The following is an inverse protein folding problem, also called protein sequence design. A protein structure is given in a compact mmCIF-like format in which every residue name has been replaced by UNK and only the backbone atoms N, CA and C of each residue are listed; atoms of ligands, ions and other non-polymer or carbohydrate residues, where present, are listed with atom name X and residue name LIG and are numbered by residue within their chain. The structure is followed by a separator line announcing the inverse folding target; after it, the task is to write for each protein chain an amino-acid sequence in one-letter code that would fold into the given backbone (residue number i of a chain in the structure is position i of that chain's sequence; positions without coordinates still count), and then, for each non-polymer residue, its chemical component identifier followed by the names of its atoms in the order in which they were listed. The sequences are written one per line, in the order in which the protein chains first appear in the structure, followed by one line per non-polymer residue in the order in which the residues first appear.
data_IF_635968519759
#
_entry.id   IF_635968519759
#
_cell.length_a   1.000
_cell.length_b   1.000
_cell.length_c   1.000
_cell.angle_alpha   90.00
_cell.angle_beta   90.00
_cell.angle_gamma   90.00
#
_symmetry.space_group_name_H-M   'P 1'
#
loop_
_entity.id
_entity.type
_entity.pdbx_description
1 polymer ?
#
# COMPACT_ATOMS: atom_id res chain seq x y z
N UNK A 1 -55.47 -43.15 -35.71
CA UNK A 1 -53.86 -43.30 -35.37
C UNK A 1 -53.03 -41.68 -35.69
N UNK A 2 -53.14 -40.61 -34.88
CA UNK A 2 -52.66 -39.08 -35.19
C UNK A 2 -51.14 -39.45 -34.39
N UNK A 3 -50.27 -39.22 -35.15
CA UNK A 3 -48.97 -38.73 -34.29
C UNK A 3 -48.53 -37.90 -34.20
N UNK A 4 -48.21 -37.30 -32.53
CA UNK A 4 -47.46 -36.34 -32.37
C UNK A 4 -46.01 -36.03 -32.58
N UNK A 5 -45.60 -34.74 -33.37
CA UNK A 5 -44.43 -34.24 -33.88
C UNK A 5 -44.45 -33.19 -32.60
N UNK A 6 -43.26 -33.78 -31.87
CA UNK A 6 -42.35 -33.38 -31.16
C UNK A 6 -41.33 -31.84 -31.29
N UNK A 7 -41.92 -30.93 -31.41
CA UNK A 7 -41.14 -29.67 -31.72
C UNK A 7 -40.12 -29.48 -30.56
N UNK A 8 -38.91 -29.99 -30.78
CA UNK A 8 -37.34 -29.34 -30.45
C UNK A 8 -37.64 -27.89 -30.61
N UNK A 9 -37.19 -27.70 -29.89
CA UNK A 9 -36.54 -26.14 -29.78
C UNK A 9 -35.27 -25.77 -29.18
N UNK A 10 -34.31 -25.57 -30.30
CA UNK A 10 -33.40 -25.07 -30.26
C UNK A 10 -32.70 -24.29 -29.00
N UNK A 11 -31.23 -24.82 -28.58
CA UNK A 11 -30.57 -24.41 -27.20
C UNK A 11 -30.45 -22.92 -27.28
N UNK A 12 -30.56 -22.25 -26.71
CA UNK A 12 -30.18 -20.39 -26.94
C UNK A 12 -28.53 -20.65 -26.83
N UNK A 13 -27.67 -20.60 -27.61
CA UNK A 13 -26.41 -20.84 -27.82
C UNK A 13 -25.85 -18.87 -27.91
N UNK A 14 -26.29 -18.33 -27.81
CA UNK A 14 -26.42 -16.66 -28.04
C UNK A 14 -26.06 -15.91 -27.03
N UNK A 15 -26.24 -16.68 -25.98
CA UNK A 15 -25.95 -15.57 -24.86
C UNK A 15 -24.71 -15.93 -23.95
N UNK A 16 -24.50 -16.90 -23.99
CA UNK A 16 -23.23 -17.06 -23.63
C UNK A 16 -22.05 -16.63 -24.44
N UNK A 17 -22.10 -16.26 -25.66
CA UNK A 17 -21.16 -15.22 -26.50
C UNK A 17 -21.27 -13.84 -26.20
N UNK A 18 -22.63 -13.58 -25.81
CA UNK A 18 -22.78 -11.85 -25.70
C UNK A 18 -21.97 -11.15 -24.29
N UNK A 19 -21.93 -12.55 -23.26
CA UNK A 19 -21.64 -12.26 -21.87
C UNK A 19 -20.05 -11.97 -21.93
N UNK A 20 -19.43 -13.28 -22.69
CA UNK A 20 -17.46 -13.11 -23.19
C UNK A 20 -16.96 -11.75 -23.78
N UNK A 21 -17.77 -11.29 -24.60
CA UNK A 21 -17.45 -10.27 -25.69
C UNK A 21 -17.64 -9.06 -24.84
N UNK A 22 -18.04 -9.25 -23.56
CA UNK A 22 -18.06 -7.89 -22.09
C UNK A 22 -16.70 -7.51 -21.44
N UNK A 23 -15.97 -8.77 -21.75
CA UNK A 23 -14.58 -8.26 -21.01
C UNK A 23 -13.46 -8.68 -21.61
N UNK A 24 -13.96 -8.08 -23.20
CA UNK A 24 -12.37 -7.66 -23.97
C UNK A 24 -12.50 -6.58 -24.08
N UNK A 25 -13.25 -5.49 -23.41
CA UNK A 25 -12.72 -3.81 -23.39
C UNK A 25 -11.91 -3.78 -21.91
N UNK A 26 -10.55 -3.15 -22.75
CA UNK A 26 -9.64 -2.92 -21.66
C UNK A 26 -9.43 -2.16 -20.15
N UNK A 27 -10.47 -1.98 -19.77
CA UNK A 27 -10.79 -1.46 -18.25
C UNK A 27 -11.22 -2.97 -17.93
N UNK A 28 -9.48 -3.76 -16.68
CA UNK A 28 -10.50 -4.57 -15.83
C UNK A 28 -11.47 -3.37 -14.64
N UNK A 29 -12.49 -4.59 -14.45
CA UNK A 29 -14.28 -3.84 -13.76
C UNK A 29 -13.55 -3.52 -12.26
N UNK A 30 -12.96 -4.10 -12.12
CA UNK A 30 -12.35 -3.85 -10.12
C UNK A 30 -11.16 -2.52 -10.92
N UNK A 31 -10.79 -1.96 -11.51
CA UNK A 31 -9.94 -0.24 -11.76
C UNK A 31 -10.85 0.84 -11.48
N UNK A 32 -12.35 0.20 -13.00
CA UNK A 32 -13.45 0.86 -12.88
C UNK A 32 -13.97 1.48 -11.66
N UNK A 33 -14.65 -0.05 -10.64
CA UNK A 33 -15.39 0.27 -9.68
C UNK A 33 -14.35 1.39 -8.27
N UNK A 34 -13.03 0.94 -8.68
CA UNK A 34 -11.76 1.50 -7.62
C UNK A 34 -11.75 3.06 -8.06
N UNK A 35 -12.26 3.71 -9.74
CA UNK A 35 -12.18 4.95 -9.73
C UNK A 35 -13.33 5.60 -9.50
N UNK A 36 -14.80 4.79 -9.72
CA UNK A 36 -16.06 5.77 -9.81
C UNK A 36 -16.32 5.44 -8.33
N UNK A 37 -16.41 4.58 -7.48
CA UNK A 37 -16.54 4.35 -6.28
C UNK A 37 -15.64 3.24 -5.30
N UNK A 38 -14.91 3.98 -4.61
CA UNK A 38 -13.91 3.89 -3.97
C UNK A 38 -14.89 2.70 -2.50
N UNK A 39 -15.25 3.46 -2.06
CA UNK A 39 -16.34 2.92 -1.09
C UNK A 39 -16.65 1.68 -1.16
N UNK A 40 -17.16 1.40 -2.05
CA UNK A 40 -17.93 0.20 -2.69
C UNK A 40 -16.90 -0.67 -2.87
N UNK A 41 -15.82 -0.20 -3.62
CA UNK A 41 -13.64 -1.03 -3.74
C UNK A 41 -14.13 -1.31 -2.39
N UNK A 42 -14.25 -0.81 -1.24
CA UNK A 42 -13.47 -1.19 -0.28
C UNK A 42 -14.45 -1.92 0.87
N UNK A 43 -15.97 -1.53 0.44
CA UNK A 43 -16.84 -3.09 1.03
C UNK A 43 -16.42 -4.55 0.39
N UNK A 44 -16.31 -4.19 -1.32
CA UNK A 44 -16.13 -5.52 -2.05
C UNK A 44 -14.55 -6.33 -1.42
N UNK A 45 -13.60 -5.05 -1.02
CA UNK A 45 -12.18 -6.08 -0.68
C UNK A 45 -12.18 -6.31 0.98
N UNK A 46 -13.05 -5.52 1.52
CA UNK A 46 -13.10 -6.36 3.22
C UNK A 46 -13.95 -7.42 2.85
N UNK A 47 -15.04 -7.86 2.15
CA UNK A 47 -16.15 -9.58 2.64
C UNK A 47 -15.68 -10.10 2.10
N UNK A 48 -14.48 -9.83 0.97
CA UNK A 48 -13.92 -10.84 -0.53
C UNK A 48 -12.81 -11.27 -0.02
N UNK A 49 -11.73 -10.48 -0.19
CA UNK A 49 -10.60 -10.60 -0.28
C UNK A 49 -10.01 -10.71 1.23
N UNK A 50 -10.81 -9.77 2.58
CA UNK A 50 -10.10 -10.25 3.76
C UNK A 50 -10.40 -11.48 4.29
N UNK A 51 -11.80 -11.60 4.17
CA UNK A 51 -13.00 -12.88 4.32
C UNK A 51 -11.95 -13.97 4.15
N UNK A 52 -11.32 -14.22 2.80
CA UNK A 52 -10.91 -15.18 1.96
C UNK A 52 -9.64 -15.63 2.54
N UNK A 53 -8.75 -14.89 3.01
CA UNK A 53 -7.17 -14.56 3.62
C UNK A 53 -7.26 -15.00 4.95
N UNK A 54 -8.51 -14.62 5.97
CA UNK A 54 -8.33 -14.55 7.13
C UNK A 54 -8.94 -16.59 7.42
N UNK A 55 -9.76 -16.78 6.21
CA UNK A 55 -10.01 -18.26 6.21
C UNK A 55 -8.92 -19.31 6.07
N UNK A 56 -8.13 -19.15 5.05
CA UNK A 56 -7.04 -19.45 5.07
C UNK A 56 -6.03 -19.65 5.95
N UNK A 57 -5.92 -18.40 6.80
CA UNK A 57 -4.81 -18.42 7.83
C UNK A 57 -5.80 -19.40 9.29
N UNK A 58 -6.89 -19.08 9.68
CA UNK A 58 -7.58 -20.18 10.17
C UNK A 58 -7.77 -21.49 9.99
N UNK A 59 -7.65 -21.58 8.86
CA UNK A 59 -7.16 -23.60 8.31
C UNK A 59 -6.18 -23.92 8.49
N UNK A 60 -5.06 -23.03 8.19
CA UNK A 60 -4.11 -23.46 8.82
C UNK A 60 -3.00 -22.30 9.34
N UNK A 61 -2.36 -22.26 10.53
CA UNK A 61 -2.36 -20.81 11.38
C UNK A 61 -0.77 -21.06 11.18
N UNK A 62 0.07 -21.75 10.68
CA UNK A 62 1.27 -21.75 10.33
C UNK A 62 1.59 -21.87 8.84
N UNK A 63 0.71 -21.60 8.09
CA UNK A 63 1.03 -20.97 6.58
C UNK A 63 1.93 -19.68 6.09
N UNK A 64 2.87 -19.99 6.25
CA UNK A 64 3.96 -18.34 6.04
C UNK A 64 3.29 -17.51 4.78
N UNK A 65 2.89 -17.99 3.92
CA UNK A 65 2.33 -16.93 2.95
C UNK A 65 0.61 -16.59 3.49
N UNK A 66 -0.26 -17.76 4.37
CA UNK A 66 -1.23 -17.02 4.62
C UNK A 66 -0.80 -15.78 5.25
N UNK A 67 0.04 -15.95 6.12
CA UNK A 67 0.26 -14.92 7.64
C UNK A 67 0.74 -13.42 6.35
N UNK A 68 2.05 -13.51 5.48
CA UNK A 68 1.70 -12.98 4.46
C UNK A 68 1.01 -12.16 3.70
N UNK A 69 -0.05 -12.52 3.23
CA UNK A 69 -1.32 -12.23 2.98
C UNK A 69 -2.15 -11.70 3.79
N UNK A 70 -1.71 -11.97 5.15
CA UNK A 70 -2.93 -11.30 6.13
C UNK A 70 -2.02 -9.63 6.60
N UNK A 71 -1.05 -9.56 6.60
CA UNK A 71 -0.17 -8.37 6.72
C UNK A 71 -0.66 -7.74 5.40
N UNK A 72 -0.72 -7.98 4.15
CA UNK A 72 -0.77 -7.25 2.74
C UNK A 72 -2.10 -7.20 2.92
N UNK A 73 -3.41 -7.72 3.00
CA UNK A 73 -4.59 -7.31 2.94
C UNK A 73 -5.04 -6.54 3.81
N UNK A 74 -4.76 -6.56 4.96
CA UNK A 74 -5.10 -5.74 6.14
C UNK A 74 -4.55 -4.18 6.14
N UNK A 75 -3.03 -3.88 5.73
CA UNK A 75 -2.32 -3.05 5.20
C UNK A 75 -3.07 -2.53 4.30
N UNK A 76 -3.23 -2.64 3.43
CA UNK A 76 -3.41 -1.95 1.73
C UNK A 76 -5.27 -2.10 2.61
N UNK A 77 -6.15 -2.60 3.14
CA UNK A 77 -7.53 -2.04 3.48
C UNK A 77 -7.56 -0.94 4.22
N UNK A 78 -6.24 -0.66 5.38
CA UNK A 78 -6.09 -0.11 6.15
C UNK A 78 -5.98 1.20 5.19
N UNK A 79 -4.48 1.37 4.77
CA UNK A 79 -4.17 2.96 3.86
C UNK A 79 -5.46 2.60 2.79
N UNK A 80 -5.99 2.08 1.92
CA UNK A 80 -6.30 2.35 0.35
C UNK A 80 -7.84 2.61 0.73
N UNK A 81 -8.48 2.23 1.23
CA UNK A 81 -9.73 2.51 2.03
C UNK A 81 -10.24 3.36 3.63
N UNK A 82 -9.55 2.64 4.51
CA UNK A 82 -10.25 3.87 5.20
C UNK A 82 -9.40 5.24 5.98
N UNK A 83 -8.11 5.34 5.74
CA UNK A 83 -7.38 6.45 5.77
C UNK A 83 -7.15 6.96 4.81
N UNK A 84 -7.63 6.69 3.64
CA UNK A 84 -7.96 7.71 2.22
C UNK A 84 -9.01 8.68 2.52
N UNK A 85 -9.94 7.60 3.21
CA UNK A 85 -11.60 8.19 3.54
C UNK A 85 -11.66 9.12 4.47
N UNK A 86 -10.56 8.48 5.52
CA UNK A 86 -10.77 9.63 6.71
C UNK A 86 -10.24 11.15 6.43
N UNK A 87 -8.53 10.70 5.54
CA UNK A 87 -8.20 12.62 5.21
C UNK A 87 -9.38 13.07 4.10
N UNK A 88 -10.39 12.60 3.90
CA UNK A 88 -11.34 13.13 2.80
C UNK A 88 -12.40 13.43 3.66
N UNK A 89 -12.60 12.88 4.25
CA UNK A 89 -13.91 13.39 5.70
C UNK A 89 -13.07 14.38 7.10
N UNK A 90 -11.77 14.45 6.92
CA UNK A 90 -11.12 15.23 8.20
C UNK A 90 -11.55 17.03 7.58
N UNK A 91 -11.86 17.36 6.63
CA UNK A 91 -12.20 18.62 5.77
C UNK A 91 -13.80 18.61 6.13
N UNK A 92 -14.91 17.95 6.25
CA UNK A 92 -16.10 17.93 5.71
C UNK A 92 -16.53 17.54 7.34
N UNK A 93 -16.09 16.13 8.01
CA UNK A 93 -16.66 15.51 9.54
C UNK A 93 -15.48 15.28 10.45
N UNK A 94 -15.14 15.66 11.42
CA UNK A 94 -13.65 15.27 12.17
C UNK A 94 -14.13 14.10 12.96
N UNK A 95 -15.32 14.14 13.15
CA UNK A 95 -16.06 12.44 14.07
C UNK A 95 -16.12 11.54 12.99
N UNK A 96 -16.05 11.67 12.03
CA UNK A 96 -16.29 10.27 11.18
C UNK A 96 -15.09 9.85 10.71
N UNK A 97 -14.03 11.11 10.88
CA UNK A 97 -12.74 11.00 10.10
C UNK A 97 -11.73 10.13 11.31
N UNK A 98 -11.73 10.78 12.42
CA UNK A 98 -11.12 9.78 13.73
C UNK A 98 -12.06 8.97 13.99
N UNK A 99 -13.23 8.48 13.55
CA UNK A 99 -13.64 6.93 13.50
C UNK A 99 -12.97 5.85 12.81
N UNK A 100 -12.82 6.72 11.64
CA UNK A 100 -11.98 5.85 10.35
C UNK A 100 -10.68 5.96 10.52
N UNK A 101 -10.09 6.60 11.17
CA UNK A 101 -8.75 5.91 11.79
C UNK A 101 -8.15 5.13 12.73
N UNK A 102 -9.27 5.47 13.99
CA UNK A 102 -9.34 4.37 14.61
C UNK A 102 -9.27 3.15 14.20
N UNK A 103 -10.38 3.01 13.37
CA UNK A 103 -10.82 1.56 12.71
C UNK A 103 -9.45 0.97 11.80
N UNK A 104 -8.97 1.89 11.12
CA UNK A 104 -7.63 1.78 10.71
C UNK A 104 -6.23 1.17 11.19
N UNK A 105 -6.12 2.17 12.41
CA UNK A 105 -5.32 1.57 13.50
C UNK A 105 -5.86 -0.15 14.06
N UNK A 106 -6.80 -0.27 14.02
CA UNK A 106 -7.13 -1.94 14.74
C UNK A 106 -6.75 -2.46 13.65
N UNK A 107 -6.83 -2.27 12.16
CA UNK A 107 -6.43 -3.35 11.24
C UNK A 107 -4.64 -3.16 10.72
N UNK A 108 -3.85 -1.78 10.95
CA UNK A 108 -2.28 -2.27 11.29
C UNK A 108 -2.15 -2.53 12.16
N UNK A 109 -2.43 -2.55 13.59
CA UNK A 109 -2.11 -3.20 14.39
C UNK A 109 -2.01 -4.61 14.52
N UNK A 110 -3.52 -5.21 14.29
CA UNK A 110 -3.36 -7.05 13.66
C UNK A 110 -2.25 -7.26 12.92
N UNK A 111 -2.31 -6.19 11.63
CA UNK A 111 -1.43 -6.91 10.79
C UNK A 111 0.32 -6.76 11.21
N UNK A 112 0.55 -5.88 12.50
CA UNK A 112 1.84 -5.89 13.07
C UNK A 112 2.10 -7.08 13.74
N UNK A 113 0.61 -7.91 14.26
CA UNK A 113 1.11 -9.38 14.73
C UNK A 113 1.23 -10.12 14.12
N UNK A 114 0.38 -10.22 12.71
CA UNK A 114 0.97 -11.09 11.97
C UNK A 114 2.33 -11.42 11.09
N UNK A 115 2.84 -10.29 11.04
CA UNK A 115 4.29 -10.26 10.91
C UNK A 115 5.12 -10.32 11.64
N UNK A 116 5.07 -9.60 13.07
CA UNK A 116 5.68 -10.09 14.31
C UNK A 116 5.39 -11.82 14.30
N UNK A 117 4.37 -12.82 13.76
CA UNK A 117 4.61 -14.03 14.02
C UNK A 117 5.05 -15.00 12.69
N UNK A 118 4.86 -14.34 11.41
CA UNK A 118 5.65 -14.98 10.67
C UNK A 118 7.24 -14.66 10.75
N UNK A 119 7.85 -13.51 11.10
CA UNK A 119 9.39 -13.72 11.57
C UNK A 119 9.51 -14.72 12.83
N UNK A 120 9.00 -14.82 13.67
CA UNK A 120 9.51 -15.77 14.70
C UNK A 120 9.03 -17.13 14.07
N UNK A 121 7.95 -17.05 12.97
CA UNK A 121 7.70 -18.72 12.35
C UNK A 121 9.36 -19.30 11.53
N UNK A 122 9.68 -18.02 10.81
CA UNK A 122 10.83 -18.27 9.84
C UNK A 122 11.87 -18.93 10.30
N UNK A 123 12.27 -17.86 11.29
CA UNK A 123 13.18 -17.91 12.32
C UNK A 123 13.57 -16.67 13.62
N UNK A 124 13.27 -17.37 14.86
CA UNK A 124 13.46 -16.81 16.24
C UNK A 124 14.70 -15.42 16.11
N UNK A 125 15.87 -15.56 15.29
CA UNK A 125 16.79 -15.00 15.57
C UNK A 125 16.23 -13.20 14.92
N UNK A 126 15.04 -13.10 13.44
CA UNK A 126 14.59 -12.82 12.78
C UNK A 126 13.79 -11.44 13.42
N UNK A 127 12.87 -12.43 14.53
CA UNK A 127 12.34 -11.72 15.29
C UNK A 127 13.06 -10.64 16.51
N UNK A 128 14.18 -11.39 16.56
CA UNK A 128 15.23 -10.96 17.73
C UNK A 128 15.88 -9.91 17.28
N UNK A 129 16.64 -9.80 16.09
CA UNK A 129 16.96 -8.79 15.28
C UNK A 129 16.11 -7.25 14.94
N UNK A 130 14.69 -7.69 14.61
CA UNK A 130 13.96 -6.64 14.59
C UNK A 130 13.61 -5.82 15.68
N UNK A 131 13.29 -6.72 16.76
CA UNK A 131 13.04 -5.53 18.02
C UNK A 131 14.43 -5.42 18.81
N UNK A 132 15.79 -5.54 18.49
CA UNK A 132 17.30 -5.36 19.39
C UNK A 132 17.62 -3.72 18.47
N UNK A 133 18.24 -2.78 19.41
CA UNK A 133 18.81 -2.09 18.79
C UNK A 133 20.60 -1.72 18.60
N UNK A 134 20.78 -2.97 18.32
CA UNK A 134 22.02 -3.53 17.97
C UNK A 134 21.73 -3.45 15.67
N UNK A 135 23.12 -2.45 15.48
CA UNK A 135 23.50 -1.97 14.04
C UNK A 135 23.35 -3.27 13.22
N UNK A 136 23.10 -4.60 13.89
CA UNK A 136 23.36 -6.31 13.16
C UNK A 136 22.39 -6.43 11.55
N UNK A 137 23.42 -6.74 10.57
CA UNK A 137 22.70 -6.77 9.67
C UNK A 137 22.50 -8.14 9.19
N UNK A 138 21.29 -8.02 8.36
CA UNK A 138 20.18 -9.54 8.20
C UNK A 138 21.02 -10.00 7.61
N UNK A 139 21.72 -9.37 6.25
CA UNK A 139 21.71 -9.46 4.85
C UNK A 139 22.30 -11.18 4.53
N UNK A 140 22.76 -12.31 5.71
CA UNK A 140 23.38 -13.40 4.85
C UNK A 140 21.64 -14.00 4.90
N UNK A 141 20.56 -13.89 5.66
CA UNK A 141 19.46 -14.74 5.22
C UNK A 141 18.59 -13.94 4.19
N UNK A 142 18.84 -13.00 3.75
CA UNK A 142 17.78 -12.16 3.29
C UNK A 142 18.66 -12.92 1.64
N UNK A 143 20.00 -13.66 1.05
CA UNK A 143 20.36 -14.36 0.07
C UNK A 143 20.48 -15.56 -0.41
N UNK A 144 19.65 -16.15 0.86
CA UNK A 144 18.88 -17.67 0.68
C UNK A 144 17.76 -17.86 0.19
N UNK A 145 17.81 -17.64 -0.89
CA UNK A 145 16.83 -19.25 -1.53
C UNK A 145 15.23 -18.18 -1.59
N UNK A 146 14.79 -17.22 -0.61
CA UNK A 146 13.24 -17.16 -0.05
C UNK A 146 13.17 -15.91 -0.67
N UNK A 147 13.81 -15.33 -1.34
CA UNK A 147 13.82 -13.19 -1.35
C UNK A 147 12.43 -12.76 -1.98
N UNK A 148 11.68 -13.35 -2.62
CA UNK A 148 11.00 -12.09 -2.96
C UNK A 148 9.56 -12.49 -1.89
N UNK A 149 9.37 -13.51 -1.23
CA UNK A 149 8.54 -13.78 -0.11
C UNK A 149 8.86 -13.22 1.51
N UNK A 150 10.28 -12.97 1.41
CA UNK A 150 11.06 -12.35 2.71
C UNK A 150 10.89 -10.89 2.54
N UNK A 151 10.81 -10.30 1.02
CA UNK A 151 11.05 -9.13 1.08
C UNK A 151 9.61 -8.69 0.79
N UNK A 152 8.33 -9.06 0.42
CA UNK A 152 6.99 -9.08 0.96
C UNK A 152 6.50 -9.12 2.09
N UNK A 153 7.51 -10.01 3.04
CA UNK A 153 6.87 -9.55 4.29
C UNK A 153 7.45 -8.51 5.17
N UNK A 154 9.04 -8.41 5.09
CA UNK A 154 9.44 -6.95 5.46
C UNK A 154 9.05 -5.81 4.75
N UNK A 155 8.56 -5.09 3.75
CA UNK A 155 7.95 -4.56 3.16
C UNK A 155 6.20 -4.10 3.77
N UNK A 156 5.61 -4.91 3.90
CA UNK A 156 4.13 -5.21 4.22
C UNK A 156 4.17 -5.10 5.89
N UNK A 157 5.08 -5.57 6.40
CA UNK A 157 4.97 -5.53 7.95
C UNK A 157 5.75 -3.77 8.61
N UNK A 158 6.75 -3.08 7.49
CA UNK A 158 7.05 -1.98 7.88
C UNK A 158 6.00 -0.76 7.67
N UNK A 159 5.17 -1.14 6.81
CA UNK A 159 3.92 -0.64 6.14
C UNK A 159 3.01 -0.95 7.15
N UNK A 160 2.92 -2.22 7.54
CA UNK A 160 2.00 -1.95 8.82
C UNK A 160 2.62 -0.96 10.08
N UNK A 161 3.68 -0.94 10.68
CA UNK A 161 4.18 -0.70 11.49
C UNK A 161 3.75 1.13 11.27
N UNK A 162 4.33 1.51 10.25
CA UNK A 162 3.85 2.91 10.03
C UNK A 162 2.55 3.18 9.89
N UNK A 163 1.60 2.72 9.32
CA UNK A 163 0.31 3.21 9.68
C UNK A 163 -0.39 2.92 11.32
N UNK A 164 0.47 1.90 11.99
CA UNK A 164 -0.17 1.75 13.19
C UNK A 164 0.49 3.08 13.89
N UNK A 165 1.60 3.37 13.83
CA UNK A 165 2.67 4.50 14.28
C UNK A 165 1.36 5.57 13.84
N UNK A 166 1.03 6.15 12.70
CA UNK A 166 0.48 7.38 12.67
C UNK A 166 -1.33 7.35 12.82
N UNK A 167 -1.25 6.35 12.70
CA UNK A 167 -3.13 6.18 13.31
C UNK A 167 -3.06 6.27 14.67
N UNK A 168 -1.95 5.66 15.67
CA UNK A 168 -2.00 5.66 17.10
C UNK A 168 -2.64 6.98 18.13
N UNK A 169 -3.00 8.01 17.29
CA UNK A 169 -2.38 9.16 18.00
C UNK A 169 -1.77 9.73 18.91
N UNK A 170 -0.35 9.38 18.83
CA UNK A 170 1.25 9.76 19.05
C UNK A 170 1.21 8.45 20.57
N UNK A 171 -0.01 7.66 21.34
CA UNK A 171 0.93 7.06 21.34
C UNK A 171 2.06 6.14 21.72
N UNK A 172 3.05 6.61 22.56
CA UNK A 172 4.48 6.33 22.89
C UNK A 172 4.64 4.73 22.69
N UNK A 173 3.40 3.52 23.13
CA UNK A 173 3.96 2.04 22.68
C UNK A 173 3.90 2.35 21.37
N UNK A 174 3.86 2.65 19.88
CA UNK A 174 3.61 2.88 18.84
C UNK A 174 5.16 3.41 18.56
N UNK A 175 5.13 4.91 18.95
CA UNK A 175 6.53 5.55 18.35
C UNK A 175 7.79 4.91 18.56
N UNK A 176 7.84 4.33 19.90
CA UNK A 176 9.28 3.72 20.08
C UNK A 176 9.44 2.39 19.19
N UNK A 177 8.41 2.04 18.49
CA UNK A 177 8.70 0.96 16.82
C UNK A 177 9.23 1.64 15.95
N UNK A 178 9.10 2.83 15.50
CA UNK A 178 9.50 3.32 14.63
C UNK A 178 10.87 3.05 13.82
N UNK A 179 12.21 2.95 14.47
CA UNK A 179 13.68 2.12 13.95
C UNK A 179 13.38 1.06 13.50
N UNK A 180 11.90 0.21 13.49
CA UNK A 180 11.96 -1.03 12.73
C UNK A 180 11.33 -1.01 11.11
N UNK A 181 10.48 0.13 11.12
CA UNK A 181 9.80 0.48 9.79
C UNK A 181 11.57 1.01 9.12
N UNK A 182 12.40 1.65 10.00
CA UNK A 182 14.05 2.11 8.95
C UNK A 182 14.35 0.56 8.79
N UNK A 183 14.00 -0.58 9.65
CA UNK A 183 15.13 -1.61 9.66
C UNK A 183 14.72 -2.22 8.83
N UNK A 184 13.36 -2.80 8.54
CA UNK A 184 12.74 -3.77 7.62
C UNK A 184 12.81 -3.12 6.02
N UNK A 185 12.96 -1.97 5.98
CA UNK A 185 13.36 -1.14 4.81
C UNK A 185 14.56 -1.42 4.11
N UNK A 186 15.61 -1.29 5.10
CA UNK A 186 16.16 -0.35 4.27
C UNK A 186 17.18 -1.92 4.30
N UNK A 187 17.00 -3.27 5.04
CA UNK A 187 16.92 -4.90 4.83
C UNK A 187 16.75 -5.16 3.17
N UNK A 188 15.76 -4.73 2.72
CA UNK A 188 15.04 -4.68 1.30
C UNK A 188 16.18 -3.95 0.42
N UNK A 189 16.62 -2.29 0.53
CA UNK A 189 17.21 -1.28 -0.18
C UNK A 189 18.54 -2.44 -0.35
N UNK A 190 19.29 -2.48 0.95
CA UNK A 190 20.58 -3.29 1.13
C UNK A 190 20.56 -4.17 0.11
N UNK A 191 19.73 -5.05 -0.01
CA UNK A 191 19.70 -6.51 -0.92
C UNK A 191 19.47 -6.20 -2.38
N UNK A 192 18.78 -5.29 -2.61
CA UNK A 192 17.61 -5.19 -4.13
C UNK A 192 17.24 -3.88 -3.84
N UNK A 193 17.37 -3.03 -4.01
CA UNK A 193 16.92 -1.20 -4.33
C UNK A 193 15.91 -0.90 -5.76
N UNK A 194 15.86 -2.12 -6.06
CA UNK A 194 15.05 -2.23 -7.32
C UNK A 194 13.78 -2.88 -6.81
N UNK A 195 13.89 -3.93 -6.03
CA UNK A 195 12.62 -4.84 -5.83
C UNK A 195 11.26 -3.73 -6.27
N UNK A 196 10.43 -4.48 -6.42
CA UNK A 196 8.88 -4.01 -6.59
C UNK A 196 9.12 -2.68 -7.22
N UNK A 197 9.79 -2.01 -8.20
CA UNK A 197 10.00 -0.87 -8.75
C UNK A 197 10.16 0.26 -7.66
N UNK A 198 11.23 -0.09 -7.09
CA UNK A 198 11.67 0.43 -5.89
C UNK A 198 10.60 1.27 -4.61
N UNK A 199 9.47 0.27 -4.53
CA UNK A 199 8.44 0.29 -3.42
C UNK A 199 9.18 0.99 -1.98
N UNK A 200 10.66 0.23 -1.67
CA UNK A 200 10.69 0.45 -0.52
C UNK A 200 11.33 1.46 -0.53
N UNK A 201 12.47 2.07 -1.17
CA UNK A 201 12.66 3.59 -1.68
C UNK A 201 11.51 4.93 -1.22
N UNK A 202 10.63 3.95 -1.88
CA UNK A 202 9.50 5.09 -1.93
C UNK A 202 8.88 5.70 -0.39
N UNK A 203 8.80 4.31 0.09
CA UNK A 203 8.36 4.05 2.06
C UNK A 203 9.77 4.77 3.04
N UNK A 204 11.01 4.63 2.60
CA UNK A 204 11.93 4.87 3.03
C UNK A 204 11.71 7.07 3.32
N UNK A 205 11.41 7.55 2.02
CA UNK A 205 11.05 8.90 2.04
C UNK A 205 10.34 9.32 3.40
N UNK A 206 8.99 8.64 3.53
CA UNK A 206 8.07 8.88 4.98
C UNK A 206 8.79 8.63 5.97
N UNK A 207 9.64 7.43 6.17
CA UNK A 207 10.52 7.20 7.32
C UNK A 207 11.62 8.17 7.69
N UNK A 208 12.31 8.87 6.45
CA UNK A 208 13.46 9.47 6.84
C UNK A 208 12.95 10.97 7.35
N UNK A 209 11.49 11.35 6.45
CA UNK A 209 10.93 12.57 7.71
C UNK A 209 10.39 12.86 8.94
N UNK A 210 10.43 11.28 9.37
CA UNK A 210 9.83 11.03 10.83
C UNK A 210 10.92 10.82 11.68
N UNK A 211 11.97 10.57 11.29
CA UNK A 211 13.36 9.92 12.00
C UNK A 211 13.61 10.93 12.94
N UNK A 212 13.43 10.81 14.20
CA UNK A 212 14.05 12.30 15.04
C UNK A 212 15.46 11.93 15.40
N UNK A 213 16.39 11.16 14.82
CA UNK A 213 17.67 11.23 14.81
C UNK A 213 18.12 11.88 13.79
N UNK A 214 17.29 12.30 12.88
CA UNK A 214 17.92 13.40 11.89
C UNK A 214 18.01 14.56 12.49
N UNK A 215 18.87 15.76 11.32
CA UNK A 215 18.40 17.03 11.80
C UNK A 215 17.68 17.40 9.96
N UNK A 216 16.73 18.18 10.41
CA UNK A 216 16.05 18.81 8.95
C UNK A 216 16.15 18.84 7.90
N UNK A 217 17.88 19.13 7.95
CA UNK A 217 18.25 19.37 6.51
C UNK A 217 19.12 18.11 6.03
N UNK A 218 19.32 17.00 6.95
CA UNK A 218 19.71 15.59 6.34
C UNK A 218 18.77 14.98 6.23
N UNK A 219 17.74 14.94 7.08
CA UNK A 219 16.22 14.16 5.95
C UNK A 219 16.00 14.70 5.10
N UNK A 220 16.20 15.80 4.00
CA UNK A 220 15.74 16.63 3.12
C UNK A 220 16.68 16.01 1.97
N UNK A 221 18.16 15.95 2.46
CA UNK A 221 18.92 15.45 1.60
C UNK A 221 18.90 14.32 1.01
N UNK A 222 18.96 13.16 2.14
CA UNK A 222 18.38 11.90 2.47
C UNK A 222 16.98 11.80 1.56
N UNK A 223 16.18 11.92 1.54
CA UNK A 223 14.71 11.98 0.96
C UNK A 223 14.51 12.30 -0.60
N UNK A 224 15.31 13.76 -0.88
CA UNK A 224 15.53 13.58 -1.90
C UNK A 224 16.50 12.89 -2.87
N UNK A 225 17.50 12.25 -2.59
CA UNK A 225 18.35 11.33 -3.03
C UNK A 225 17.52 9.86 -3.08
N UNK A 226 16.70 9.68 -2.11
CA UNK A 226 15.73 8.62 -2.45
C UNK A 226 14.53 8.96 -3.30
N UNK A 227 14.02 9.50 -3.04
CA UNK A 227 13.38 10.52 -4.26
C UNK A 227 13.95 9.77 -5.57
N UNK A 228 14.70 10.72 -5.99
CA UNK A 228 15.73 10.20 -7.45
C UNK A 228 15.70 9.28 -7.63
N UNK A 229 15.97 8.10 -6.53
CA UNK A 229 16.51 6.76 -7.36
C UNK A 229 14.88 5.79 -7.55
N UNK A 230 14.06 6.42 -6.62
CA UNK A 230 12.49 5.63 -6.92
C UNK A 230 12.18 6.19 -8.34
N UNK A 231 12.68 7.08 -8.81
CA UNK A 231 11.97 7.52 -9.96
C UNK A 231 12.79 6.95 -11.36
N UNK A 232 14.47 6.77 -10.80
CA UNK A 232 15.18 6.01 -11.97
C UNK A 232 14.53 4.95 -11.96
N UNK A 233 14.55 3.85 -11.16
CA UNK A 233 14.09 2.42 -10.88
C UNK A 233 12.78 2.14 -11.22
N UNK A 234 12.02 3.23 -10.87
CA UNK A 234 10.36 2.66 -11.93
C UNK A 234 10.27 3.65 -13.45
N UNK A 235 11.54 4.25 -13.81
CA UNK A 235 11.59 4.55 -15.20
C UNK A 235 10.67 5.47 -15.82
N UNK A 236 10.55 6.32 -14.24
CA UNK A 236 9.00 7.74 -14.24
C UNK A 236 7.87 7.27 -14.68
N UNK A 237 7.67 5.51 -14.44
CA UNK A 237 5.91 5.51 -14.98
C UNK A 237 5.37 5.28 -13.64
N UNK A 238 5.84 5.26 -11.99
CA UNK A 238 5.27 5.16 -10.73
C UNK A 238 4.99 6.69 -10.43
N UNK A 239 4.16 7.47 -10.36
CA UNK A 239 3.22 7.92 -9.42
C UNK A 239 3.82 8.22 -8.04
N UNK A 240 3.41 7.44 -7.44
CA UNK A 240 3.76 7.32 -6.01
C UNK A 240 4.94 7.57 -5.40
N UNK A 241 6.06 7.59 -6.07
CA UNK A 241 7.10 8.41 -5.16
C UNK A 241 6.76 10.07 -5.19
N UNK A 242 6.74 10.69 -6.10
CA UNK A 242 5.93 12.15 -6.72
C UNK A 242 5.00 12.52 -5.56
N UNK A 243 3.91 11.94 -5.45
CA UNK A 243 2.96 12.20 -4.00
C UNK A 243 3.59 11.57 -3.04
N UNK A 244 4.43 10.64 -2.74
CA UNK A 244 5.07 10.58 -1.00
C UNK A 244 6.14 11.47 -0.79
N UNK A 245 6.71 12.31 -1.82
CA UNK A 245 7.83 13.44 -1.33
C UNK A 245 7.29 14.04 -1.63
N UNK A 246 5.82 14.72 -2.04
CA UNK A 246 4.86 16.20 -1.95
C UNK A 246 4.27 15.92 -0.87
N UNK A 247 3.89 15.16 -0.45
CA UNK A 247 2.77 14.79 1.06
C UNK A 247 4.21 14.81 2.25
N UNK A 248 4.97 14.12 2.10
CA UNK A 248 6.03 13.81 3.37
C UNK A 248 6.53 15.32 3.36
N UNK A 249 7.77 15.07 2.45
CA UNK A 249 8.67 16.37 2.22
C UNK A 249 7.67 17.73 1.90
N UNK A 250 7.37 18.01 0.63
CA UNK A 250 6.92 19.47 0.07
C UNK A 250 6.15 20.31 1.22
N UNK A 251 4.81 19.05 1.47
CA UNK A 251 3.98 19.58 2.25
C UNK A 251 4.84 19.83 4.03
N UNK A 252 5.07 18.86 4.35
CA UNK A 252 5.87 19.79 5.77
C UNK A 252 6.94 21.17 5.95
N UNK A 253 7.30 20.72 4.58
CA UNK A 253 8.25 22.21 4.79
C UNK A 253 7.20 23.43 4.04
N UNK A 254 6.23 23.52 4.45
CA UNK A 254 5.35 24.65 3.46
C UNK A 254 5.96 25.24 1.92
N UNK A 255 6.36 24.24 1.45
CA UNK A 255 6.41 24.20 0.16
C UNK A 255 5.85 24.26 -1.33
N UNK A 256 4.86 25.57 -0.82
CA UNK A 256 3.26 24.91 -1.71
C UNK A 256 3.71 24.70 -3.24
N UNK A 257 4.30 25.96 -3.59
CA UNK A 257 5.24 25.59 -5.28
C UNK A 257 5.28 23.96 -5.85
N UNK A 258 6.54 23.46 -5.13
CA UNK A 258 7.23 22.17 -5.36
C UNK A 258 6.26 21.16 -5.08
N UNK A 259 5.12 21.03 -3.84
CA UNK A 259 4.26 20.36 -4.02
C UNK A 259 3.26 20.47 -5.04
N UNK A 260 2.96 21.42 -5.54
CA UNK A 260 1.94 21.85 -6.92
C UNK A 260 2.57 20.98 -8.20
N UNK A 261 4.07 21.27 -8.28
CA UNK A 261 5.20 20.71 -9.20
C UNK A 261 5.57 19.59 -9.48
N UNK A 262 5.39 18.91 -8.51
CA UNK A 262 4.94 17.41 -7.82
C UNK A 262 4.05 16.37 -8.48
N UNK A 263 2.86 17.16 -7.87
CA UNK A 263 1.51 16.83 -8.14
C UNK A 263 1.39 16.68 -9.44
N UNK A 264 1.38 17.86 -10.57
CA UNK A 264 1.07 17.79 -11.45
C UNK A 264 2.29 17.22 -12.94
N UNK A 265 3.31 16.44 -12.40
CA UNK A 265 4.51 16.00 -12.70
C UNK A 265 3.38 14.52 -12.98
N UNK A 266 3.06 14.27 -11.60
CA UNK A 266 2.92 13.07 -11.26
C UNK A 266 1.39 13.21 -12.59
N UNK A 267 0.50 13.51 -12.69
CA UNK A 267 -0.62 13.22 -13.19
C UNK A 267 -0.14 13.69 -14.86
N UNK A 268 1.06 13.86 -15.54
CA UNK A 268 1.29 13.63 -16.33
C UNK A 268 1.41 12.27 -17.12
N UNK A 269 1.73 11.03 -16.18
CA UNK A 269 2.30 10.12 -16.25
C UNK A 269 0.83 9.20 -17.04
N UNK A 270 1.11 8.52 -17.71
CA UNK A 270 0.08 7.66 -19.24
C UNK A 270 0.13 6.76 -18.00
N UNK A 271 -1.06 6.72 -17.33
CA UNK A 271 -1.47 5.36 -16.71
C UNK A 271 -1.23 3.68 -17.59
N UNK A 272 -2.04 4.22 -18.33
CA UNK A 272 -2.00 3.18 -19.40
C UNK A 272 -0.73 2.69 -20.41
N UNK A 273 0.46 3.30 -20.36
CA UNK A 273 1.92 3.39 -20.52
C UNK A 273 2.50 1.88 -20.08
N UNK A 274 2.00 1.35 -18.89
CA UNK A 274 2.61 0.38 -17.84
C UNK A 274 1.49 -0.48 -17.13
N UNK A 275 1.10 -1.34 -17.38
CA UNK A 275 -0.09 -2.28 -16.65
C UNK A 275 0.34 -2.95 -15.46
N UNK A 276 1.86 -2.86 -14.98
CA UNK A 276 2.26 -2.76 -13.93
C UNK A 276 1.85 -1.86 -13.15
N UNK A 277 1.65 -0.76 -13.16
CA UNK A 277 1.66 0.80 -12.60
C UNK A 277 -0.29 0.95 -12.88
N UNK A 278 -0.64 0.30 -13.38
CA UNK A 278 -2.12 1.04 -13.66
C UNK A 278 -2.87 0.68 -12.70
N UNK A 279 -2.73 0.10 -11.52
CA UNK A 279 -3.80 0.08 -10.01
C UNK A 279 -3.35 1.07 -9.73
N UNK A 280 -2.08 1.86 -8.97
CA UNK A 280 -1.18 1.99 -8.23
C UNK A 280 -1.06 3.27 -8.86
N UNK A 281 -1.11 3.83 -10.01
CA UNK A 281 -1.77 5.15 -10.61
C UNK A 281 -2.61 5.59 -10.34
N UNK A 282 -3.53 4.39 -10.52
CA UNK A 282 -4.99 5.18 -10.97
C UNK A 282 -5.21 5.59 -9.02
N UNK A 283 -5.13 4.93 -8.27
CA UNK A 283 -5.08 5.52 -6.49
C UNK A 283 -4.25 6.81 -6.52
N UNK A 284 -2.81 7.06 -6.97
CA UNK A 284 -2.53 7.85 -6.99
C UNK A 284 -2.36 9.00 -7.38
N UNK A 285 -2.88 9.08 -8.90
CA UNK A 285 -4.09 9.97 -9.49
C UNK A 285 -5.19 10.36 -8.64
N UNK A 286 -5.94 9.65 -8.43
CA UNK A 286 -7.09 10.40 -7.28
C UNK A 286 -7.02 10.92 -6.84
N UNK A 287 -5.77 10.71 -5.75
CA UNK A 287 -5.09 10.98 -4.98
C UNK A 287 -4.30 12.59 -4.78
N UNK A 288 -3.68 12.81 -6.04
CA UNK A 288 -3.41 13.94 -6.83
C UNK A 288 -4.09 15.06 -6.88
N UNK A 289 -5.13 14.60 -7.62
CA UNK A 289 -6.29 15.53 -7.93
C UNK A 289 -7.38 15.92 -7.01
N UNK A 290 -7.45 15.20 -5.87
CA UNK A 290 -8.03 15.38 -4.34
C UNK A 290 -7.04 16.85 -3.54
N UNK A 291 -5.58 16.31 -3.40
CA UNK A 291 -4.88 17.22 -3.21
C UNK A 291 -4.43 18.72 -3.53
N UNK A 292 -4.93 18.72 -4.55
CA UNK A 292 -4.90 19.69 -5.65
C UNK A 292 -6.32 20.94 -5.40
N UNK A 293 -6.98 19.88 -5.49
CA UNK A 293 -8.41 20.50 -5.18
C UNK A 293 -8.52 20.95 -3.84
N UNK A 294 -8.02 20.53 -3.08
CA UNK A 294 -7.92 21.04 -1.50
C UNK A 294 -6.54 21.40 -1.00
N UNK A 295 -5.98 22.33 -2.21
CA UNK A 295 -4.42 22.88 -1.79
C UNK A 295 -4.04 24.23 -0.87
N UNK A 296 -5.37 24.47 -0.36
CA UNK A 296 -5.46 25.62 0.54
C UNK A 296 -5.61 25.44 2.12
N UNK A 297 -5.85 23.90 2.41
CA UNK A 297 -6.43 23.29 2.98
C UNK A 297 -4.60 22.71 4.04
N UNK A 298 -3.66 23.24 3.17
CA UNK A 298 -2.89 22.26 3.58
C UNK A 298 -1.19 23.71 3.65
N UNK A 299 -1.35 24.63 2.86
CA UNK A 299 -0.79 26.05 2.91
C UNK A 299 -1.12 27.37 3.60
N UNK A 300 -0.17 27.82 4.92
CA UNK A 300 -0.71 28.69 5.58
C UNK A 300 -0.34 30.09 4.68
#
# INVERSE_FOLDING_TARGET
MILFQSTKNPPIKGLSYLLISLFICSCSPTLYVLDKNPQLAGRIYKTISLAKVDKRLKNNPNDLEALILNVESLTTYAFGFLIEESDRMMLENYSKANNLESQAHKYFAEAVQYGDSAFSYIDHNFYKWLISNDGSEIVDILEIGQKEEYFRLFYWTAAAYGGAISSSGGDPKWIIKLPRVGKLLNAIVSVDSSWNNGAALTALISYTMNNPLLTPNEADSISKNLFQKAIQVSGGKDMGPYLTYAESVSKTRQKKDEFISLLNQALKIDIKSSKEFQLTNTISKNRAEWLLDNIDEFFY
#
